data_IF_138484099601
#
_entry.id   IF_138484099601
#
_cell.length_a   1.000
_cell.length_b   1.000
_cell.length_c   1.000
_cell.angle_alpha   90.00
_cell.angle_beta   90.00
_cell.angle_gamma   90.00
#
_symmetry.space_group_name_H-M   'P 1'
#
loop_
_entity.id
_entity.type
_entity.pdbx_description
1 polymer ?
#
# COMPACT_ATOMS: atom_id res chain seq x y z
N UNK A 1 15.49 -21.94 -13.92
CA UNK A 1 14.43 -21.59 -12.99
C UNK A 1 14.27 -19.98 -12.58
N UNK A 2 13.75 -19.49 -13.30
CA UNK A 2 13.28 -17.70 -13.03
C UNK A 2 13.43 -17.64 -11.08
N UNK A 3 14.35 -16.62 -11.13
CA UNK A 3 14.27 -16.64 -9.69
C UNK A 3 13.17 -15.01 -9.29
N UNK A 4 12.05 -16.08 -8.35
CA UNK A 4 10.43 -15.42 -8.52
C UNK A 4 10.63 -14.27 -7.01
N UNK A 5 11.60 -14.23 -6.09
CA UNK A 5 11.20 -12.91 -4.84
C UNK A 5 12.06 -11.68 -4.76
N UNK A 6 12.70 -11.72 -6.05
CA UNK A 6 14.01 -10.05 -5.64
C UNK A 6 12.85 -8.90 -6.21
N UNK A 7 11.93 -9.33 -6.81
CA UNK A 7 11.08 -8.55 -7.73
C UNK A 7 10.00 -7.59 -6.71
N UNK A 8 9.64 -8.62 -5.56
CA UNK A 8 8.61 -8.47 -4.91
C UNK A 8 8.61 -7.06 -3.73
N UNK A 9 9.92 -6.65 -3.41
CA UNK A 9 10.53 -5.36 -2.31
C UNK A 9 10.21 -4.83 -3.41
N UNK A 10 10.54 -4.08 -4.25
CA UNK A 10 10.67 -3.34 -5.17
C UNK A 10 9.27 -2.67 -5.77
N UNK A 11 8.40 -3.85 -5.83
CA UNK A 11 6.73 -3.33 -6.55
C UNK A 11 6.10 -3.16 -5.02
N UNK A 12 6.73 -3.85 -3.87
CA UNK A 12 5.87 -3.22 -2.85
C UNK A 12 6.29 -1.90 -2.53
N UNK A 13 7.35 -1.41 -2.67
CA UNK A 13 7.93 -0.09 -2.31
C UNK A 13 7.25 0.89 -3.52
N UNK A 14 6.83 0.54 -4.71
CA UNK A 14 5.98 0.85 -5.71
C UNK A 14 4.90 1.18 -5.40
N UNK A 15 4.22 0.41 -4.83
CA UNK A 15 2.34 0.34 -4.09
C UNK A 15 2.67 1.20 -2.95
N UNK A 16 3.51 1.15 -1.73
CA UNK A 16 3.51 2.07 -0.82
C UNK A 16 3.54 3.25 -0.96
N UNK A 17 4.70 3.86 -2.10
CA UNK A 17 4.72 5.02 -2.86
C UNK A 17 3.52 5.12 -3.32
N UNK A 18 2.83 4.84 -4.16
CA UNK A 18 1.42 5.06 -5.01
C UNK A 18 0.19 5.55 -3.92
N UNK A 19 -0.02 4.30 -2.69
CA UNK A 19 -0.81 4.25 -1.59
C UNK A 19 -0.36 5.99 -0.73
N UNK A 20 0.94 6.44 -0.46
CA UNK A 20 0.99 7.53 0.40
C UNK A 20 0.78 8.14 -0.81
N UNK A 21 0.71 8.45 -1.91
CA UNK A 21 0.00 9.77 -3.14
C UNK A 21 -1.47 9.49 -2.74
N UNK A 22 -1.90 8.67 -2.77
CA UNK A 22 -3.22 8.52 -2.68
C UNK A 22 -3.58 9.50 -1.93
N UNK A 23 -3.54 8.70 -0.70
CA UNK A 23 -3.71 9.47 0.59
C UNK A 23 -3.18 10.81 1.06
N UNK A 24 -2.53 10.85 0.77
CA UNK A 24 -2.00 12.92 0.15
C UNK A 24 -2.87 13.16 -0.77
N UNK A 25 -3.35 13.01 -1.69
CA UNK A 25 -4.57 13.23 -2.64
C UNK A 25 -5.69 13.11 -1.75
N UNK A 26 -6.11 12.48 -1.36
CA UNK A 26 -7.43 12.27 -0.47
C UNK A 26 -7.43 13.38 1.09
N UNK A 27 -6.53 13.63 0.95
CA UNK A 27 -6.07 14.36 2.10
C UNK A 27 -7.08 16.46 1.50
N UNK A 28 -6.39 16.59 0.02
CA UNK A 28 -7.12 17.47 -0.26
C UNK A 28 -8.24 17.96 -0.69
N UNK A 29 -8.97 16.57 -0.35
CA UNK A 29 -10.88 16.71 -1.03
C UNK A 29 -11.18 17.18 0.48
N UNK A 30 -12.68 18.30 0.23
CA UNK A 30 -13.39 17.95 1.14
C UNK A 30 -14.05 17.12 1.80
N UNK A 31 -13.84 16.12 3.00
CA UNK A 31 -14.38 15.13 3.84
C UNK A 31 -14.71 15.67 5.01
N UNK A 32 -15.83 14.90 5.13
CA UNK A 32 -16.21 14.95 6.82
C UNK A 32 -14.63 14.90 7.78
N UNK A 33 -14.68 15.51 8.83
CA UNK A 33 -13.32 15.55 9.56
C UNK A 33 -12.88 14.13 10.19
N UNK A 34 -13.77 13.34 10.52
CA UNK A 34 -13.23 11.83 10.89
C UNK A 34 -12.70 11.41 9.43
N UNK A 35 -13.45 11.44 8.55
CA UNK A 35 -12.12 10.72 7.17
C UNK A 35 -10.85 11.23 7.14
N UNK A 36 -11.41 12.87 6.94
CA UNK A 36 -9.61 13.65 6.84
C UNK A 36 -8.94 12.94 7.76
N UNK A 37 -9.17 13.09 9.05
CA UNK A 37 -7.92 13.10 9.91
C UNK A 37 -7.81 11.35 9.96
N UNK A 38 -8.48 10.60 9.24
CA UNK A 38 -8.20 9.08 9.37
C UNK A 38 -7.49 8.51 7.97
N UNK A 39 -7.47 9.15 6.65
CA UNK A 39 -6.67 9.75 5.45
C UNK A 39 -5.26 10.21 6.14
N UNK A 40 -5.56 11.39 6.87
CA UNK A 40 -3.99 11.79 7.36
C UNK A 40 -3.11 10.63 8.11
N UNK A 41 -3.88 10.06 8.84
CA UNK A 41 -2.96 8.83 9.98
C UNK A 41 -2.77 7.91 9.12
N UNK A 42 -3.25 7.61 7.83
CA UNK A 42 -2.60 6.23 6.56
C UNK A 42 -1.56 7.09 6.24
N UNK A 43 -1.98 8.08 5.75
CA UNK A 43 -0.45 8.84 5.09
C UNK A 43 0.75 8.83 6.13
N UNK A 44 0.45 9.50 7.37
CA UNK A 44 1.93 9.10 8.29
C UNK A 44 2.32 7.79 8.36
N UNK A 45 1.25 6.51 8.43
CA UNK A 45 1.93 5.36 8.62
C UNK A 45 2.71 4.81 7.96
N UNK A 46 2.30 5.19 6.55
CA UNK A 46 2.39 4.96 5.10
C UNK A 46 3.85 5.22 5.03
N UNK A 47 4.38 6.61 5.35
CA UNK A 47 5.94 7.28 5.19
C UNK A 47 6.27 6.36 6.47
N UNK A 48 5.90 5.36 7.53
CA UNK A 48 7.10 5.25 8.26
C UNK A 48 7.26 3.29 7.81
N UNK A 49 5.72 2.72 7.39
CA UNK A 49 6.54 1.09 6.64
C UNK A 49 7.27 1.63 5.48
N UNK A 50 7.50 2.67 4.55
CA UNK A 50 8.43 3.00 3.51
C UNK A 50 9.87 2.92 4.00
N UNK A 51 9.83 3.81 5.21
CA UNK A 51 11.34 3.96 6.00
C UNK A 51 11.54 2.67 6.33
N UNK A 52 10.39 1.77 6.97
CA UNK A 52 11.41 0.15 7.33
C UNK A 52 11.48 -0.91 6.37
N UNK A 53 10.83 -0.43 4.86
CA UNK A 53 11.10 -1.57 4.08
C UNK A 53 12.23 -0.83 3.26
N UNK A 54 12.62 0.68 2.95
CA UNK A 54 13.92 1.01 2.61
C UNK A 54 14.96 0.14 3.64
N UNK A 55 15.23 0.42 4.88
CA UNK A 55 16.32 0.04 6.01
C UNK A 55 16.56 -1.35 5.35
N UNK A 56 15.58 -2.55 4.88
CA UNK A 56 15.68 -4.07 4.66
C UNK A 56 16.53 -3.90 2.90
N UNK A 57 16.00 -2.69 2.15
CA UNK A 57 16.44 -2.77 0.99
C UNK A 57 18.01 -2.20 0.67
N UNK A 58 18.23 -1.56 1.98
CA UNK A 58 19.79 -1.27 2.11
C UNK A 58 20.84 -1.83 2.79
N UNK A 59 20.67 -2.98 3.45
CA UNK A 59 20.48 -3.75 4.23
C UNK A 59 20.93 -5.25 3.84
N UNK A 60 20.58 -5.76 3.27
CA UNK A 60 20.96 -6.88 2.17
C UNK A 60 21.23 -6.81 0.66
N UNK A 61 22.73 -7.60 0.18
CA UNK A 61 23.12 -7.79 -1.04
C UNK A 61 21.86 -8.34 -1.44
N UNK A 62 20.76 -7.55 -1.97
CA UNK A 62 19.72 -8.33 -3.46
C UNK A 62 20.71 -7.98 -4.11
N UNK A 63 21.36 -8.63 -4.83
CA UNK A 63 22.10 -9.03 -6.12
C UNK A 63 20.56 -9.64 -6.69
N UNK A 64 19.72 -8.78 -7.22
CA UNK A 64 19.57 -8.63 -8.97
C UNK A 64 18.16 -7.35 -9.08
N UNK A 65 18.45 -6.94 -10.15
CA UNK A 65 17.50 -5.94 -10.55
C UNK A 65 16.26 -6.38 -12.41
N UNK A 66 15.47 -6.83 -12.20
CA UNK A 66 14.95 -7.44 -12.73
C UNK A 66 12.91 -7.20 -13.41
N UNK A 67 12.57 -5.92 -13.56
CA UNK A 67 11.12 -5.94 -13.89
C UNK A 67 10.28 -6.75 -13.63
N UNK A 68 9.10 -7.22 -12.53
CA UNK A 68 7.95 -7.07 -12.66
C UNK A 68 7.15 -6.59 -13.43
N UNK A 69 5.97 -6.63 -14.42
CA UNK A 69 5.05 -6.34 -15.15
C UNK A 69 4.01 -6.40 -13.51
N UNK A 70 3.85 -5.11 -12.68
CA UNK A 70 2.77 -4.96 -11.96
C UNK A 70 1.89 -3.90 -12.76
N UNK A 71 1.44 -4.52 -13.86
CA UNK A 71 -0.07 -3.76 -14.38
C UNK A 71 -1.27 -3.15 -13.88
N UNK A 72 -0.89 -2.46 -13.99
CA UNK A 72 -2.01 -1.60 -13.10
C UNK A 72 -1.98 -0.78 -11.49
N UNK A 73 -1.45 -0.07 -10.92
CA UNK A 73 -1.44 0.20 -9.81
C UNK A 73 -2.36 0.87 -9.31
N UNK A 74 -3.62 -0.20 -9.04
CA UNK A 74 -4.53 0.72 -8.51
C UNK A 74 -4.77 2.02 -7.48
N UNK A 75 -3.70 1.93 -6.80
CA UNK A 75 -3.40 3.21 -5.85
C UNK A 75 -3.21 4.39 -6.73
N UNK A 76 -2.24 4.28 -8.24
CA UNK A 76 -2.06 5.47 -9.39
C UNK A 76 -3.27 5.78 -9.82
N UNK A 77 -3.93 5.24 -10.31
CA UNK A 77 -5.55 4.91 -10.64
C UNK A 77 -5.99 6.12 -9.97
N UNK A 78 -6.45 5.63 -8.68
CA UNK A 78 -7.00 6.19 -7.57
C UNK A 78 -6.81 7.95 -7.32
N UNK A 79 -5.44 7.87 -7.15
CA UNK A 79 -5.05 9.07 -6.82
C UNK A 79 -5.28 10.20 -8.37
N UNK A 80 -4.94 9.10 -9.42
CA UNK A 80 -5.14 10.31 -10.71
C UNK A 80 -6.72 10.77 -10.17
N UNK A 81 -7.60 9.84 -9.97
CA UNK A 81 -9.29 9.80 -10.20
C UNK A 81 -9.41 10.89 -9.17
N UNK A 82 -8.95 10.98 -7.95
CA UNK A 82 -9.33 12.13 -6.83
C UNK A 82 -8.66 13.38 -7.60
N UNK A 83 -7.26 13.90 -7.73
CA UNK A 83 -6.80 15.08 -8.39
C UNK A 83 -7.87 14.80 -9.64
N UNK A 84 -8.43 14.71 -10.59
CA UNK A 84 -8.92 15.24 -11.31
C UNK A 84 -10.57 15.50 -11.32
N UNK A 85 -10.66 15.16 -10.05
CA UNK A 85 -12.40 15.28 -8.96
C UNK A 85 -13.15 13.87 -9.93
N UNK A 86 -12.69 13.43 -10.39
CA UNK A 86 -13.64 12.24 -10.68
C UNK A 86 -14.37 11.19 -9.35
N UNK A 87 -13.31 11.13 -8.49
CA UNK A 87 -14.04 10.64 -7.29
C UNK A 87 -13.98 12.00 -5.79
N UNK A 88 -15.29 12.63 -6.01
CA UNK A 88 -15.33 13.67 -4.93
C UNK A 88 -16.47 12.97 -3.65
N UNK A 89 -17.20 11.63 -4.25
CA UNK A 89 -17.93 11.34 -2.86
C UNK A 89 -17.53 10.41 -2.38
N UNK A 90 -17.86 10.52 -0.47
CA UNK A 90 -17.02 10.06 0.02
C UNK A 90 -17.08 8.58 0.04
N UNK A 91 -18.39 7.82 -0.08
CA UNK A 91 -18.64 6.97 -0.01
C UNK A 91 -17.76 6.27 -1.10
N UNK A 92 -17.93 6.64 -2.22
CA UNK A 92 -16.66 6.42 -3.44
C UNK A 92 -15.52 6.16 -3.42
N UNK A 93 -14.85 7.36 -2.38
CA UNK A 93 -13.36 7.53 -1.77
C UNK A 93 -13.58 5.66 -1.28
N UNK A 94 -14.44 5.60 -0.20
CA UNK A 94 -13.87 4.41 0.86
C UNK A 94 -13.81 3.64 0.41
N UNK A 95 -14.71 3.01 -0.82
CA UNK A 95 -14.68 1.86 -1.36
C UNK A 95 -13.48 1.61 -2.42
N UNK A 96 -13.20 2.20 -3.06
CA UNK A 96 -11.82 2.47 -4.07
C UNK A 96 -10.49 2.36 -3.04
N UNK A 97 -10.64 2.77 -1.68
CA UNK A 97 -10.17 2.87 -0.63
C UNK A 97 -9.94 1.20 -0.08
N UNK A 98 -11.07 0.24 -0.04
CA UNK A 98 -11.27 -0.66 0.54
C UNK A 98 -10.44 -1.63 -0.31
N UNK A 99 -11.19 -1.77 -1.80
CA UNK A 99 -10.54 -2.13 -2.82
C UNK A 99 -8.90 -2.43 -3.14
N UNK A 100 -8.25 -1.18 -3.19
CA UNK A 100 -6.97 -1.15 -2.88
C UNK A 100 -6.13 -1.45 -1.88
N UNK A 101 -6.78 -1.18 -0.46
CA UNK A 101 -5.98 -1.90 0.47
C UNK A 101 -5.88 -3.42 0.36
N UNK A 102 -6.94 -4.09 0.03
CA UNK A 102 -7.25 -5.54 0.12
C UNK A 102 -6.21 -6.38 -1.34
N UNK A 103 -6.00 -5.48 -2.26
CA UNK A 103 -5.49 -5.89 -3.70
C UNK A 103 -3.68 -5.72 -3.01
N UNK A 104 -3.59 -4.66 -2.12
CA UNK A 104 -2.36 -4.71 -1.26
C UNK A 104 -2.07 -5.71 -0.27
N UNK A 105 -2.91 -5.65 0.40
CA UNK A 105 -2.69 -7.53 1.33
C UNK A 105 -2.87 -8.37 0.66
N UNK A 106 -3.24 -8.42 -0.69
CA UNK A 106 -3.11 -10.10 -1.22
C UNK A 106 -1.58 -9.43 -1.89
N UNK A 107 -1.22 -8.61 -2.72
CA UNK A 107 0.62 -8.38 -3.10
C UNK A 107 1.00 -8.76 -2.20
N UNK A 108 1.21 -8.33 -0.57
CA UNK A 108 2.04 -8.97 0.03
C UNK A 108 2.24 -10.29 0.39
N UNK A 109 0.71 -11.07 0.55
CA UNK A 109 0.70 -12.31 0.86
C UNK A 109 1.41 -12.72 -0.10
N UNK A 110 1.39 -12.75 -2.01
CA UNK A 110 1.73 -13.39 -2.67
C UNK A 110 3.51 -13.24 -2.87
N UNK A 111 3.99 -12.05 -2.42
CA UNK A 111 5.28 -11.49 -1.88
C UNK A 111 5.97 -12.37 -0.91
N UNK A 112 5.36 -12.52 0.39
CA UNK A 112 5.73 -13.72 1.20
C UNK A 112 6.23 -14.93 0.98
N UNK A 113 5.09 -16.12 0.15
CA UNK A 113 4.63 -16.78 -0.46
C UNK A 113 5.72 -17.58 -1.51
N UNK A 114 6.11 -16.22 -2.34
CA UNK A 114 7.04 -16.27 -3.43
C UNK A 114 8.44 -16.36 -2.81
N UNK A 115 9.18 -15.64 -1.51
CA UNK A 115 10.27 -15.54 -1.36
C UNK A 115 10.53 -16.14 0.26
N UNK A 116 10.36 -17.76 -0.03
CA UNK A 116 10.94 -18.66 0.97
C UNK A 116 12.56 -18.69 1.69
N UNK A 117 13.21 -18.51 0.74
CA UNK A 117 14.49 -17.76 1.11
C UNK A 117 14.80 -16.71 1.51
N UNK A 118 13.70 -16.17 2.03
CA UNK A 118 14.22 -14.60 2.53
C UNK A 118 14.52 -14.24 4.00
N UNK A 119 15.79 -14.33 4.46
CA UNK A 119 15.78 -13.99 5.66
C UNK A 119 14.78 -13.83 6.46
N UNK A 120 15.12 -14.01 8.02
CA UNK A 120 13.96 -13.96 9.12
C UNK A 120 13.55 -12.41 9.26
N UNK A 121 14.80 -11.34 9.17
CA UNK A 121 14.36 -9.77 9.44
C UNK A 121 13.39 -9.28 8.34
N UNK A 122 13.98 -9.79 6.92
CA UNK A 122 12.93 -9.21 5.73
C UNK A 122 11.69 -10.09 6.04
N UNK A 123 11.77 -11.05 6.19
CA UNK A 123 9.92 -11.52 6.06
C UNK A 123 9.21 -10.62 7.50
N UNK A 124 10.09 -10.69 8.61
CA UNK A 124 9.15 -10.02 9.89
C UNK A 124 8.88 -8.48 9.38
N UNK A 125 9.42 -8.12 8.76
CA UNK A 125 9.44 -6.65 8.06
C UNK A 125 8.15 -6.52 7.19
N UNK A 126 8.34 -7.63 6.43
CA UNK A 126 6.62 -7.68 4.79
C UNK A 126 5.65 -8.42 6.08
N UNK A 127 5.88 -9.02 7.24
CA UNK A 127 4.64 -9.70 7.85
C UNK A 127 3.93 -8.44 8.35
N UNK A 128 4.96 -7.57 9.13
CA UNK A 128 4.87 -6.00 9.68
C UNK A 128 3.66 -5.47 9.24
N UNK A 129 4.56 -4.91 7.43
CA UNK A 129 3.88 -4.11 6.62
C UNK A 129 2.30 -5.07 6.31
N UNK A 130 2.20 -6.05 6.18
CA UNK A 130 1.05 -6.73 5.97
C UNK A 130 -0.29 -6.25 6.75
N UNK A 131 0.52 -6.61 8.30
CA UNK A 131 -0.39 -6.15 9.20
C UNK A 131 -0.96 -5.01 9.34
N UNK A 132 -0.05 -4.05 9.24
CA UNK A 132 -0.34 -2.36 9.44
C UNK A 132 -1.61 -2.08 8.19
N UNK A 133 -0.94 -2.63 6.79
CA UNK A 133 -2.06 -2.68 5.93
C UNK A 133 -3.59 -2.98 6.03
N UNK A 134 -3.59 -4.04 6.75
CA UNK A 134 -4.79 -5.34 7.48
C UNK A 134 -5.72 -4.40 8.35
N UNK A 135 -5.10 -3.80 9.37
CA UNK A 135 -5.35 -2.88 10.51
C UNK A 135 -5.69 -1.51 9.64
N UNK A 136 -5.12 -0.81 8.99
CA UNK A 136 -5.81 0.01 7.97
C UNK A 136 -6.81 -0.38 7.14
N UNK A 137 -7.05 -1.29 6.84
CA UNK A 137 -8.02 -1.64 6.20
C UNK A 137 -9.47 -1.87 7.15
N UNK A 138 -9.07 -1.81 8.12
CA UNK A 138 -10.18 -1.96 9.63
C UNK A 138 -10.74 -0.89 9.58
N UNK A 139 -10.06 0.10 10.34
CA UNK A 139 -9.99 1.29 10.47
C UNK A 139 -10.80 1.91 9.22
N UNK A 140 -10.19 2.02 8.09
CA UNK A 140 -11.22 2.46 6.80
C UNK A 140 -12.70 2.12 6.84
N UNK A 141 -12.71 0.35 7.11
CA UNK A 141 -14.05 0.06 7.06
C UNK A 141 -14.95 0.01 8.53
N UNK A 142 -14.46 0.49 9.18
CA UNK A 142 -14.92 1.34 10.42
C UNK A 142 -15.63 2.32 10.29
N UNK A 143 -15.14 3.59 9.39
CA UNK A 143 -16.17 4.38 9.11
C UNK A 143 -17.24 4.62 7.65
N UNK A 144 -17.15 3.86 7.72
CA UNK A 144 -17.55 2.87 6.12
C UNK A 144 -19.29 2.14 6.63
N UNK A 145 -20.09 3.24 6.39
CA UNK A 145 -21.58 3.31 6.36
C UNK A 145 -22.07 2.53 5.12
N UNK A 146 -22.25 1.09 5.60
CA UNK A 146 -22.67 0.12 4.60
C UNK A 146 -24.24 0.56 4.35
N UNK A 147 -25.22 0.86 3.45
CA UNK A 147 -26.43 1.18 3.31
C UNK A 147 -26.96 -0.35 2.75
#
# INVERSE_FOLDING_TARGET
MKNKAVNSVNALNEILSSRQEAYRKAFSLTLARPVHELMHNHFRKSLILKEELNKIQGSTNIEDRFEISFSKNIWSDLGSAIENGGINKEQTVFDAFVQAEEGTIEDIAEIIENSPDADENSKAVLLRIKKEVSDDLKEIKSLWISE
#
